data_IF_529780959628
#
_entry.id   IF_529780959628
#
_cell.length_a   1.000
_cell.length_b   1.000
_cell.length_c   1.000
_cell.angle_alpha   90.00
_cell.angle_beta   90.00
_cell.angle_gamma   90.00
#
_symmetry.space_group_name_H-M   'P 1'
#
loop_
_entity.id
_entity.type
_entity.pdbx_description
1 polymer ?
#
# COMPACT_ATOMS: atom_id res chain seq x y z
N UNK A 1 0.17 -6.69 8.72
CA UNK A 1 1.56 -5.39 8.91
C UNK A 1 1.68 -5.01 7.70
N UNK A 2 2.44 -3.92 7.73
CA UNK A 2 3.01 -3.28 6.40
C UNK A 2 4.35 -2.32 6.57
N UNK A 3 5.00 -2.71 5.31
CA UNK A 3 6.36 -1.83 5.11
C UNK A 3 6.29 -0.72 4.50
N UNK A 4 6.35 0.83 4.88
CA UNK A 4 6.63 1.65 4.16
C UNK A 4 7.77 2.23 3.58
N UNK A 5 7.97 3.14 2.06
CA UNK A 5 8.93 3.62 2.28
C UNK A 5 7.92 5.14 1.31
N UNK A 6 9.14 6.42 0.81
CA UNK A 6 8.67 7.35 0.53
C UNK A 6 9.39 7.03 -1.31
N UNK A 7 9.00 7.48 -2.34
CA UNK A 7 9.77 7.42 -3.33
C UNK A 7 8.72 8.51 -4.12
N UNK A 8 9.48 9.17 -4.29
CA UNK A 8 9.31 10.98 -5.51
C UNK A 8 8.49 12.21 -4.32
N UNK A 9 8.10 11.68 -3.26
CA UNK A 9 7.28 12.15 -2.48
C UNK A 9 5.93 11.44 -2.75
N UNK A 10 5.74 10.36 -2.73
CA UNK A 10 4.43 9.55 -2.84
C UNK A 10 4.86 8.69 -1.48
N UNK A 11 4.17 8.14 -0.54
CA UNK A 11 3.98 6.93 0.64
C UNK A 11 3.64 5.94 0.01
N UNK A 12 4.30 4.75 -0.04
CA UNK A 12 4.01 3.72 -0.57
C UNK A 12 4.17 2.46 0.61
N UNK A 13 3.52 1.85 0.92
CA UNK A 13 3.16 0.82 1.62
C UNK A 13 2.82 -0.60 1.48
N UNK A 14 3.27 -1.77 1.54
CA UNK A 14 3.55 -2.97 1.14
C UNK A 14 2.64 -3.54 2.52
N UNK A 15 1.87 -3.64 1.88
CA UNK A 15 0.77 -4.71 2.88
C UNK A 15 1.35 -6.30 3.34
N UNK A 16 1.61 -6.41 3.94
CA UNK A 16 1.90 -8.09 4.65
C UNK A 16 1.09 -8.81 5.67
N UNK A 17 1.22 -9.82 5.12
CA UNK A 17 0.28 -11.01 5.40
C UNK A 17 1.22 -12.29 6.39
N UNK A 18 1.29 -12.71 7.26
CA UNK A 18 1.75 -13.42 8.17
C UNK A 18 0.88 -15.28 7.35
N UNK A 19 1.60 -16.04 6.46
CA UNK A 19 0.99 -17.40 6.53
C UNK A 19 1.98 -18.48 6.67
N UNK A 20 1.16 -19.55 7.76
CA UNK A 20 1.92 -20.56 8.26
C UNK A 20 2.10 -21.49 6.92
N UNK A 21 3.09 -22.19 6.33
CA UNK A 21 3.37 -22.59 5.58
C UNK A 21 4.69 -23.76 6.05
N UNK A 22 4.43 -25.31 6.68
CA UNK A 22 4.52 -26.47 7.00
C UNK A 22 5.70 -25.93 8.31
N UNK A 23 5.04 -25.49 9.29
CA UNK A 23 5.17 -25.75 10.34
C UNK A 23 6.46 -23.95 10.06
N UNK A 24 6.28 -23.60 9.34
CA UNK A 24 7.03 -22.17 9.44
C UNK A 24 5.73 -21.00 9.13
N UNK A 25 6.18 -19.93 9.40
CA UNK A 25 5.39 -18.71 9.24
C UNK A 25 6.34 -17.97 8.05
N UNK A 26 6.10 -17.42 6.89
CA UNK A 26 6.32 -16.76 5.91
C UNK A 26 5.50 -15.38 5.84
N UNK A 27 6.12 -14.51 5.41
CA UNK A 27 5.95 -12.94 5.29
C UNK A 27 5.42 -13.12 3.40
N UNK A 28 3.90 -13.12 3.41
CA UNK A 28 3.63 -12.66 1.85
C UNK A 28 3.33 -11.37 1.77
N UNK A 29 2.83 -10.67 0.13
CA UNK A 29 2.58 -9.26 0.42
C UNK A 29 1.02 -9.33 -0.10
N UNK A 30 0.33 -8.75 0.19
CA UNK A 30 -1.31 -8.62 0.09
C UNK A 30 -1.48 -7.50 -0.48
N UNK A 31 -0.85 -6.61 -1.14
CA UNK A 31 -0.99 -5.33 -1.75
C UNK A 31 -0.42 -4.19 -1.12
N UNK A 32 -0.82 -2.74 -1.88
CA UNK A 32 0.09 -1.82 -1.81
C UNK A 32 -0.92 -0.54 -1.77
N UNK A 33 -0.63 0.08 -0.49
CA UNK A 33 -1.14 1.08 -0.40
C UNK A 33 -0.11 2.68 -0.61
N UNK A 34 -0.66 3.27 -1.87
CA UNK A 34 -0.35 4.36 -2.10
C UNK A 34 -0.72 5.75 -1.39
N UNK A 35 -0.32 6.48 -0.70
CA UNK A 35 -0.76 7.36 -0.24
C UNK A 35 -0.30 8.87 -0.58
N UNK A 36 -0.76 9.70 -1.24
CA UNK A 36 -1.00 11.27 -1.69
C UNK A 36 -1.19 12.71 -0.68
N UNK A 37 -1.38 13.50 -0.95
CA UNK A 37 -1.56 14.76 -0.05
C UNK A 37 -2.78 14.98 -1.06
N UNK A 38 -3.52 15.37 -0.51
CA UNK A 38 -4.91 15.82 -0.93
C UNK A 38 -5.03 17.19 -2.06
N UNK A 39 -3.82 17.87 -1.84
CA UNK A 39 -3.44 18.34 -3.19
C UNK A 39 -2.81 18.30 -3.95
N UNK A 40 -2.40 17.45 -4.14
CA UNK A 40 -1.45 16.05 -5.53
C UNK A 40 -2.57 16.97 -6.72
N UNK A 41 -1.74 17.18 -7.36
CA UNK A 41 -2.38 17.33 -9.06
C UNK A 41 -2.49 15.66 -9.74
N UNK A 42 -3.26 16.31 -10.09
CA UNK A 42 -3.96 14.63 -10.85
C UNK A 42 -2.94 14.22 -12.30
N UNK A 43 -2.52 14.11 -12.36
CA UNK A 43 -1.08 14.33 -13.53
C UNK A 43 -1.70 12.19 -14.41
N UNK A 44 -1.17 12.36 -15.42
CA UNK A 44 -0.45 10.85 -16.28
C UNK A 44 0.32 9.70 -15.08
N UNK A 45 0.64 10.35 -13.71
CA UNK A 45 0.71 9.11 -13.05
C UNK A 45 0.11 8.59 -12.04
N UNK A 46 -0.76 9.38 -11.16
CA UNK A 46 -1.71 9.20 -10.38
C UNK A 46 -2.92 8.95 -11.40
N UNK A 47 -3.35 9.15 -12.21
CA UNK A 47 -4.23 8.32 -13.31
C UNK A 47 -3.89 7.09 -13.53
N UNK A 48 -2.68 6.75 -13.84
CA UNK A 48 -2.13 5.50 -13.92
C UNK A 48 -2.73 4.69 -12.56
N UNK A 49 -2.01 5.36 -11.26
CA UNK A 49 -2.32 4.80 -9.73
C UNK A 49 -4.03 3.80 -9.81
N UNK A 50 -4.73 4.99 -10.26
CA UNK A 50 -6.25 5.07 -10.43
C UNK A 50 -6.73 3.74 -10.88
N UNK A 51 -5.95 3.41 -11.97
CA UNK A 51 -6.47 2.26 -12.71
C UNK A 51 -6.09 0.99 -12.51
N UNK A 52 -4.90 0.94 -11.78
CA UNK A 52 -4.81 -0.24 -10.95
C UNK A 52 -5.77 -0.55 -9.06
N UNK A 53 -6.31 0.67 -9.03
CA UNK A 53 -6.74 0.72 -7.63
C UNK A 53 -8.02 0.01 -7.28
N UNK A 54 -8.44 -0.85 -6.93
CA UNK A 54 -9.40 -1.60 -6.13
C UNK A 54 -10.36 -1.02 -5.18
N UNK A 55 -9.60 0.09 -4.39
CA UNK A 55 -10.19 0.88 -3.40
C UNK A 55 -9.60 2.28 -3.19
N UNK A 56 -10.20 3.16 -2.63
CA UNK A 56 -10.01 4.75 -2.50
C UNK A 56 -10.55 5.11 -1.38
N UNK A 57 -9.45 5.46 -0.69
CA UNK A 57 -9.71 6.29 1.11
C UNK A 57 -9.30 7.80 1.07
N UNK A 58 -10.38 8.41 1.62
CA UNK A 58 -9.72 9.86 2.17
C UNK A 58 -9.91 9.65 3.39
N UNK A 59 -8.32 10.26 4.15
CA UNK A 59 -7.89 10.16 5.75
C UNK A 59 -6.82 10.78 5.92
N UNK A 60 -7.16 11.12 7.24
CA UNK A 60 -6.37 12.48 7.12
C UNK A 60 -5.56 13.30 6.75
N UNK A 61 -5.75 14.13 5.86
CA UNK A 61 -5.75 15.01 4.82
C UNK A 61 -5.15 14.28 3.70
N UNK A 62 -4.87 13.10 3.44
CA UNK A 62 -3.91 12.18 2.09
C UNK A 62 -5.34 11.22 1.66
N UNK A 63 -5.06 11.09 0.62
CA UNK A 63 -5.62 9.78 -0.78
C UNK A 63 -4.50 8.95 -0.21
N UNK A 64 -5.36 7.66 -0.13
CA UNK A 64 -5.15 6.39 -0.25
C UNK A 64 -5.29 5.60 -1.36
N UNK A 65 -4.88 4.74 -1.85
CA UNK A 65 -5.21 4.29 -2.99
C UNK A 65 -4.38 2.84 -2.88
N UNK A 66 -5.53 1.55 -2.60
CA UNK A 66 -5.34 0.24 -2.28
C UNK A 66 -5.35 -0.50 -4.04
N UNK A 67 -4.08 -1.10 -4.22
CA UNK A 67 -3.56 -1.87 -5.19
C UNK A 67 -3.35 -3.40 -4.53
N UNK A 68 -4.45 -4.21 -5.08
CA UNK A 68 -4.20 -5.53 -4.89
C UNK A 68 -2.89 -6.12 -5.15
N UNK A 69 -2.69 -7.45 -4.50
CA UNK A 69 -1.91 -8.27 -4.73
C UNK A 69 -1.59 -8.28 -6.50
N UNK A 70 -1.56 -8.78 -7.34
CA UNK A 70 -1.37 -9.02 -8.62
C UNK A 70 -0.81 -7.77 -9.30
N UNK A 71 -0.97 -6.41 -9.13
CA UNK A 71 -0.50 -5.61 -9.77
C UNK A 71 0.74 -4.53 -9.27
N UNK A 72 0.89 -4.60 -8.01
CA UNK A 72 1.21 -3.64 -6.78
C UNK A 72 2.76 -4.04 -7.21
N UNK A 73 3.77 -4.69 -7.58
CA UNK A 73 4.77 -4.86 -8.24
C UNK A 73 4.89 -3.67 -9.62
N UNK A 74 4.15 -3.60 -10.41
CA UNK A 74 4.33 -2.75 -11.50
C UNK A 74 3.68 -1.16 -11.02
N UNK A 75 3.09 -0.80 -9.73
CA UNK A 75 2.63 -0.29 -9.23
C UNK A 75 4.06 0.43 -8.66
N UNK A 76 4.36 -0.45 -7.51
CA UNK A 76 5.71 0.01 -7.06
C UNK A 76 6.76 0.35 -8.17
N UNK A 77 6.73 -0.15 -9.14
CA UNK A 77 8.38 -0.01 -9.96
C UNK A 77 8.02 1.44 -10.16
N UNK A 78 6.81 1.76 -11.16
CA UNK A 78 6.23 2.68 -12.07
C UNK A 78 6.80 4.09 -10.56
N UNK A 79 6.30 3.97 -9.39
CA UNK A 79 6.01 5.24 -8.79
C UNK A 79 7.52 4.90 -7.65
N UNK A 80 8.39 4.27 -8.06
CA UNK A 80 9.94 4.03 -7.91
C UNK A 80 10.79 4.73 -8.56
N UNK A 81 10.89 4.44 -9.66
CA UNK A 81 11.49 4.03 -10.98
C UNK A 81 12.84 5.01 -10.68
N UNK A 82 12.72 6.19 -10.21
CA UNK A 82 13.88 7.11 -10.32
C UNK A 82 14.51 7.29 -9.05
N UNK A 83 14.09 6.44 -7.89
CA UNK A 83 13.85 7.13 -6.62
C UNK A 83 15.23 6.35 -5.64
N UNK A 84 15.38 5.03 -6.56
CA UNK A 84 15.78 4.60 -5.50
C UNK A 84 14.85 3.21 -4.15
N UNK A 85 15.51 2.43 -3.32
CA UNK A 85 14.88 2.05 -2.06
C UNK A 85 15.27 3.93 -0.86
N UNK A 86 14.45 4.61 -1.27
CA UNK A 86 14.81 5.42 -0.01
C UNK A 86 14.01 5.21 1.19
N UNK A 87 14.58 4.83 2.52
CA UNK A 87 14.15 4.55 3.56
C UNK A 87 12.99 4.23 3.91
N UNK A 88 12.95 2.87 3.53
CA UNK A 88 11.96 1.77 4.02
C UNK A 88 11.77 1.66 5.23
N UNK A 89 10.71 1.57 6.17
CA UNK A 89 10.38 1.37 7.63
C UNK A 89 9.45 1.05 7.90
N UNK A 90 8.96 -0.07 8.92
CA UNK A 90 7.98 -1.33 9.04
C UNK A 90 6.90 -0.63 10.32
N UNK A 91 5.97 -0.18 10.01
CA UNK A 91 5.02 -0.33 10.62
C UNK A 91 3.82 -1.09 11.27
N UNK A 92 4.56 -1.80 12.46
CA UNK A 92 3.08 -2.58 12.99
C UNK A 92 2.03 -1.85 13.89
N UNK A 93 1.09 -2.59 12.61
CA UNK A 93 -0.60 -1.88 12.88
C UNK A 93 -0.90 -2.29 14.47
N UNK A 94 -1.01 -0.92 15.18
CA UNK A 94 -1.75 -0.77 17.15
C UNK A 94 -2.65 -1.85 16.62
N UNK A 95 -3.05 -2.67 17.99
CA UNK A 95 -4.15 -4.16 17.82
C UNK A 95 -5.49 -3.29 17.53
N UNK A 96 -5.91 -2.17 17.79
CA UNK A 96 -7.22 -1.74 17.81
C UNK A 96 -8.08 -1.40 16.25
N UNK A 97 -6.71 -1.03 15.42
CA UNK A 97 -7.29 -0.78 13.75
C UNK A 97 -7.60 -2.65 12.80
N UNK A 98 -7.46 -3.36 14.10
CA UNK A 98 -7.59 -4.65 13.34
C UNK A 98 -8.95 -5.23 13.33
N UNK A 99 -10.43 -4.62 13.78
CA UNK A 99 -11.73 -4.78 14.08
C UNK A 99 -11.89 -4.09 12.97
N UNK A 100 -12.03 -3.61 11.46
CA UNK A 100 -12.65 -3.16 10.65
C UNK A 100 -12.56 -4.22 9.55
N UNK A 101 -11.51 -4.89 9.56
CA UNK A 101 -11.46 -6.14 8.02
C UNK A 101 -12.28 -7.84 8.56
N UNK A 102 -13.19 -7.72 9.42
CA UNK A 102 -14.03 -8.75 9.69
C UNK A 102 -15.04 -8.75 10.07
N UNK A 103 -16.11 -7.93 8.37
CA UNK A 103 -17.33 -8.22 9.13
C UNK A 103 -18.22 -7.62 7.81
N UNK A 104 -18.57 -8.35 6.41
CA UNK A 104 -18.98 -8.62 5.33
C UNK A 104 -19.49 -9.93 4.54
N UNK A 105 -19.41 -10.47 5.70
CA UNK A 105 -19.97 -12.22 5.31
C UNK A 105 -20.80 -12.87 6.00
N UNK A 106 -22.32 -12.08 6.35
CA UNK A 106 -23.60 -13.03 6.61
C UNK A 106 -24.69 -12.85 4.96
#
# INVERSE_FOLDING_TARGET
MKACGECNGIVLCLLLKLVLVNDSYVVEPEGLLVKLPLDTPIDEKITWFLKYTDTIRSHGGRVEFYIGRSNWPGVYGVACKDAGLANAFVEIPEPEETMLFEDEGA
#
